data_IF_689859075245
#
_entry.id   IF_689859075245
#
_cell.length_a   1.000
_cell.length_b   1.000
_cell.length_c   1.000
_cell.angle_alpha   90.00
_cell.angle_beta   90.00
_cell.angle_gamma   90.00
#
_symmetry.space_group_name_H-M   'P 1'
#
loop_
_entity.id
_entity.type
_entity.pdbx_description
1 polymer ?
#
# COMPACT_ATOMS: atom_id res chain seq x y z
N UNK A 1 -11.03 7.51 2.18
CA UNK A 1 -12.52 8.40 1.49
C UNK A 1 -13.35 7.07 1.34
N UNK A 2 -14.65 7.40 1.90
CA UNK A 2 -15.38 6.54 1.68
C UNK A 2 -16.64 6.55 0.71
N UNK A 3 -16.98 7.94 0.21
CA UNK A 3 -17.80 7.94 -1.02
C UNK A 3 -16.54 9.20 -1.82
N UNK A 4 -17.01 9.50 -3.33
CA UNK A 4 -16.90 10.18 -4.09
C UNK A 4 -17.09 11.74 -3.63
N UNK A 5 -16.33 13.27 -3.80
CA UNK A 5 -16.63 14.51 -3.31
C UNK A 5 -16.49 15.19 -4.63
N UNK A 6 -16.49 16.30 -4.32
CA UNK A 6 -16.76 17.69 -5.53
C UNK A 6 -15.12 17.99 -6.46
N UNK A 7 -14.17 17.27 -5.21
CA UNK A 7 -12.90 17.35 -5.41
C UNK A 7 -11.95 16.31 -6.12
N UNK A 8 -12.55 15.04 -5.86
CA UNK A 8 -12.00 13.82 -6.57
C UNK A 8 -12.81 12.40 -5.92
N UNK A 9 -12.45 11.57 -7.08
CA UNK A 9 -13.65 10.21 -7.08
C UNK A 9 -12.51 8.95 -6.37
N UNK A 10 -13.34 8.37 -5.62
CA UNK A 10 -12.41 7.33 -4.93
C UNK A 10 -11.73 6.36 -5.95
N UNK A 11 -10.28 6.33 -5.89
CA UNK A 11 -10.06 4.93 -6.28
C UNK A 11 -9.89 3.66 -5.86
N UNK A 12 -10.45 2.49 -6.51
CA UNK A 12 -10.77 1.31 -6.48
C UNK A 12 -9.96 0.66 -7.26
N UNK A 13 -8.67 0.68 -8.08
CA UNK A 13 -8.08 -0.37 -8.46
C UNK A 13 -6.58 0.83 -8.19
N UNK A 14 -5.07 -0.09 -8.25
CA UNK A 14 -4.41 0.51 -7.51
C UNK A 14 -2.92 -0.28 -8.04
N UNK A 15 -1.98 0.29 -8.76
CA UNK A 15 -0.67 -0.55 -9.11
C UNK A 15 -0.85 -0.69 -10.88
N UNK A 16 0.30 -0.38 -11.84
CA UNK A 16 -0.16 -0.25 -13.15
C UNK A 16 -0.47 -1.97 -13.32
N UNK A 17 -0.32 -2.92 -12.69
CA UNK A 17 -0.83 -4.13 -13.05
C UNK A 17 -2.50 -4.44 -12.73
N UNK A 18 -2.69 -3.67 -12.14
CA UNK A 18 -4.15 -3.78 -11.56
C UNK A 18 -5.15 -2.73 -12.03
N UNK A 19 -5.23 -2.30 -13.30
CA UNK A 19 -6.38 -1.71 -13.53
C UNK A 19 -7.47 -1.96 -14.61
N UNK A 20 -8.44 -1.97 -14.36
CA UNK A 20 -9.98 -2.06 -15.21
C UNK A 20 -10.00 -1.35 -16.62
N UNK A 21 -10.06 -1.96 -17.62
CA UNK A 21 -10.31 -1.05 -18.65
C UNK A 21 -11.50 -0.07 -18.72
N UNK A 22 -11.34 1.47 -18.95
CA UNK A 22 -12.51 2.34 -19.01
C UNK A 22 -12.75 2.38 -17.73
N UNK A 23 -12.37 1.84 -17.07
CA UNK A 23 -12.98 2.78 -15.21
C UNK A 23 -12.07 4.04 -14.84
N UNK A 24 -12.95 4.24 -14.58
CA UNK A 24 -13.15 5.83 -13.67
C UNK A 24 -12.16 5.95 -12.11
N UNK A 25 -12.22 4.36 -12.22
CA UNK A 25 -11.78 3.95 -10.27
C UNK A 25 -9.84 3.62 -10.50
N UNK A 26 -9.63 3.46 -11.97
CA UNK A 26 -8.22 3.59 -11.90
C UNK A 26 -7.65 4.47 -11.11
N UNK A 27 -5.93 4.00 -10.39
CA UNK A 27 -5.15 5.14 -10.18
C UNK A 27 -4.53 5.66 -11.10
N UNK A 28 -4.33 6.77 -11.23
CA UNK A 28 -3.48 7.53 -11.90
C UNK A 28 -1.98 7.19 -11.91
N UNK A 29 -1.20 6.87 -13.10
CA UNK A 29 -0.07 6.44 -13.00
C UNK A 29 0.87 7.39 -12.01
N UNK A 30 0.81 8.60 -12.13
CA UNK A 30 1.69 9.85 -11.50
C UNK A 30 0.89 9.95 -9.72
N UNK A 31 0.38 9.45 -9.37
CA UNK A 31 -0.51 8.91 -8.06
C UNK A 31 -0.36 7.46 -7.74
N UNK A 32 0.48 6.68 -8.57
CA UNK A 32 0.43 5.22 -7.97
C UNK A 32 1.90 4.74 -7.56
N UNK A 33 2.45 3.80 -8.19
CA UNK A 33 4.10 3.58 -7.82
C UNK A 33 4.98 4.71 -7.74
N UNK A 34 4.91 5.87 -8.31
CA UNK A 34 5.77 6.87 -9.01
C UNK A 34 5.89 7.96 -7.91
N UNK A 35 4.23 7.93 -6.93
CA UNK A 35 4.27 8.64 -5.96
C UNK A 35 4.24 8.64 -4.82
N UNK A 36 4.65 6.89 -4.47
CA UNK A 36 4.87 5.98 -3.12
C UNK A 36 6.41 5.90 -3.10
N UNK A 37 7.11 6.27 -4.27
CA UNK A 37 8.65 6.14 -4.71
C UNK A 37 9.35 7.58 -4.09
N UNK A 38 8.79 8.66 -4.98
CA UNK A 38 8.80 10.10 -4.56
C UNK A 38 8.96 10.62 -3.09
N UNK A 39 7.41 10.13 -2.80
CA UNK A 39 7.14 10.53 -1.11
C UNK A 39 7.87 9.57 -0.28
N UNK A 40 8.41 8.32 -0.45
CA UNK A 40 8.99 8.08 0.35
C UNK A 40 10.71 8.34 0.27
N UNK A 41 11.41 9.17 -1.01
CA UNK A 41 12.22 9.53 -1.13
C UNK A 41 12.52 11.00 0.00
N UNK A 42 11.63 11.74 -0.16
CA UNK A 42 11.38 12.31 0.85
C UNK A 42 11.99 12.39 2.17
N UNK A 43 11.84 11.42 2.62
CA UNK A 43 12.15 10.77 4.22
C UNK A 43 13.53 10.69 4.25
N UNK A 44 14.23 9.63 3.23
CA UNK A 44 15.04 9.60 2.67
C UNK A 44 16.48 10.64 2.89
N UNK A 45 15.97 11.52 2.20
CA UNK A 45 17.09 13.05 1.89
C UNK A 45 17.31 13.50 3.12
N UNK A 46 15.77 13.73 3.76
CA UNK A 46 15.55 14.44 4.83
C UNK A 46 16.54 13.95 6.19
N UNK A 47 16.54 12.81 6.57
CA UNK A 47 16.40 12.24 8.02
C UNK A 47 17.51 10.97 7.44
N UNK A 48 17.14 9.45 6.24
CA UNK A 48 17.69 8.34 6.76
C UNK A 48 19.44 8.69 6.22
N UNK A 49 19.30 8.99 5.08
CA UNK A 49 20.75 9.86 4.41
C UNK A 49 21.64 10.73 5.37
N UNK A 50 21.65 10.67 6.26
CA UNK A 50 21.89 11.50 7.78
C UNK A 50 22.19 10.53 8.48
N UNK A 51 22.39 9.26 8.40
CA UNK A 51 22.03 8.66 10.01
C UNK A 51 20.94 8.07 11.11
N UNK A 52 19.25 8.79 10.64
CA UNK A 52 18.42 9.14 10.88
C UNK A 52 17.31 8.09 10.48
N UNK A 53 17.18 7.20 11.14
CA UNK A 53 15.95 6.09 10.81
C UNK A 53 14.72 6.54 11.07
N UNK A 54 13.94 6.58 9.95
CA UNK A 54 12.35 6.69 9.89
C UNK A 54 11.26 5.54 9.99
N UNK A 55 10.43 6.17 10.62
CA UNK A 55 9.24 5.05 11.11
C UNK A 55 7.85 5.56 10.23
N UNK A 56 7.67 4.64 9.18
CA UNK A 56 5.90 4.80 8.60
C UNK A 56 5.55 3.87 9.69
N UNK A 57 4.69 4.89 10.73
CA UNK A 57 4.06 4.10 11.68
C UNK A 57 2.31 4.03 11.39
N UNK A 58 2.58 4.11 9.98
CA UNK A 58 0.99 3.69 10.05
C UNK A 58 0.48 3.87 8.21
N UNK A 59 0.06 3.03 7.48
CA UNK A 59 -0.17 2.74 6.09
C UNK A 59 -1.18 1.67 5.73
N UNK A 60 -2.28 1.59 5.16
CA UNK A 60 -3.04 0.62 4.45
C UNK A 60 -3.77 1.07 3.82
N UNK A 61 -4.31 -0.15 2.82
CA UNK A 61 -5.73 0.38 1.54
C UNK A 61 -7.13 0.10 2.27
N UNK A 62 -8.23 0.84 1.53
CA UNK A 62 -9.11 0.66 2.06
C UNK A 62 -9.72 -1.16 1.78
N UNK A 63 -10.23 -1.64 2.08
CA UNK A 63 -10.99 -2.54 1.62
C UNK A 63 -12.67 -2.08 1.01
N UNK A 64 -12.80 -2.72 0.13
CA UNK A 64 -14.44 -2.54 -0.78
C UNK A 64 -14.70 -4.02 -1.20
N UNK A 65 -16.43 -3.69 -0.86
CA UNK A 65 -16.81 -5.03 -1.77
C UNK A 65 -17.68 -4.11 -2.41
N UNK A 66 -17.26 -4.29 -3.71
CA UNK A 66 -17.85 -4.24 -5.35
C UNK A 66 -18.71 -5.24 -5.78
N UNK A 67 -19.43 -4.53 -6.96
CA UNK A 67 -20.59 -5.52 -7.55
C UNK A 67 -19.98 -6.12 -8.63
N UNK A 68 -18.54 -5.70 -9.29
CA UNK A 68 -17.49 -6.51 -9.75
C UNK A 68 -16.14 -5.91 -10.02
N UNK A 69 -15.46 -6.47 -10.60
CA UNK A 69 -14.06 -6.53 -10.23
C UNK A 69 -13.22 -6.09 -9.03
N UNK A 70 -13.58 -7.51 -8.77
CA UNK A 70 -13.42 -7.72 -6.83
C UNK A 70 -12.19 -8.21 -6.74
N UNK A 71 -11.98 -8.93 -7.52
CA UNK A 71 -10.54 -9.91 -7.74
C UNK A 71 -9.50 -8.75 -8.03
N UNK A 72 -9.58 -7.74 -9.04
CA UNK A 72 -8.57 -6.82 -9.35
C UNK A 72 -8.50 -5.49 -7.89
N UNK A 73 -9.83 -5.21 -7.10
CA UNK A 73 -9.75 -4.93 -6.18
C UNK A 73 -8.67 -5.03 -5.15
N UNK A 74 -9.07 -6.49 -4.33
CA UNK A 74 -8.48 -6.80 -3.83
C UNK A 74 -6.94 -7.37 -3.98
N UNK A 75 -6.31 -8.04 -5.41
CA UNK A 75 -5.02 -7.41 -6.01
C UNK A 75 -4.48 -6.25 -5.75
N UNK A 76 -5.48 -4.96 -6.02
CA UNK A 76 -4.88 -3.81 -5.78
C UNK A 76 -4.58 -3.39 -4.34
N UNK A 77 -5.35 -3.93 -3.40
CA UNK A 77 -5.17 -3.30 -1.70
C UNK A 77 -3.54 -4.08 -1.53
N UNK A 78 -3.84 -5.67 -1.71
CA UNK A 78 -2.35 -6.40 -1.15
C UNK A 78 -1.35 -5.83 -1.96
N UNK A 79 -1.01 -5.21 -3.78
CA UNK A 79 -0.07 -4.91 -4.18
C UNK A 79 0.11 -3.57 -3.50
N UNK A 80 -0.87 -2.64 -3.29
CA UNK A 80 -0.32 -1.75 -2.74
C UNK A 80 0.34 -1.85 -0.98
N UNK A 81 0.06 -2.62 -0.25
CA UNK A 81 0.79 -3.18 1.07
C UNK A 81 2.22 -3.74 0.46
N UNK A 82 2.06 -4.85 -0.31
CA UNK A 82 3.43 -4.76 -0.97
C UNK A 82 4.69 -3.98 -1.44
N UNK A 83 4.19 -2.98 -1.94
CA UNK A 83 4.84 -2.03 -2.72
C UNK A 83 5.42 -0.83 -1.52
N UNK A 84 4.37 -0.48 -0.94
CA UNK A 84 5.05 0.07 0.19
C UNK A 84 5.59 -0.24 1.18
N UNK A 85 5.69 -1.28 1.49
CA UNK A 85 6.59 -1.96 2.09
C UNK A 85 8.14 -1.92 1.57
N UNK A 86 8.17 -2.30 0.77
CA UNK A 86 9.47 -2.59 -0.17
C UNK A 86 9.94 -1.38 -0.10
N UNK A 87 8.68 -0.30 -0.54
CA UNK A 87 9.83 1.17 -0.70
C UNK A 87 10.24 1.89 0.39
N UNK A 88 9.36 1.95 1.08
CA UNK A 88 9.47 2.03 2.88
C UNK A 88 11.28 1.67 3.06
N UNK A 89 11.30 0.18 3.21
CA UNK A 89 12.42 -0.37 3.45
C UNK A 89 13.97 0.01 2.68
N UNK A 90 13.18 0.29 1.35
CA UNK A 90 14.93 0.73 0.32
C UNK A 90 14.81 1.92 0.55
N UNK A 91 14.03 2.59 1.47
CA UNK A 91 14.94 4.47 1.83
C UNK A 91 15.11 4.34 3.44
N UNK A 92 15.13 3.31 4.11
CA UNK A 92 15.78 2.74 5.57
C UNK A 92 14.67 3.36 6.45
N UNK A 93 13.19 3.53 6.17
CA UNK A 93 11.54 3.44 6.67
C UNK A 93 11.79 2.33 7.58
N UNK A 94 11.37 1.82 8.60
CA UNK A 94 10.21 0.52 9.19
C UNK A 94 9.27 1.02 8.85
N UNK A 95 7.79 -0.01 7.98
CA UNK A 95 6.98 -0.02 7.73
C UNK A 95 6.17 -0.72 9.63
N UNK A 96 4.99 -0.13 9.53
CA UNK A 96 3.90 -0.60 10.13
C UNK A 96 2.45 -0.16 9.87
N UNK A 97 1.88 -1.94 9.29
CA UNK A 97 0.95 -1.82 8.43
C UNK A 97 -0.15 -1.28 9.53
N UNK A 98 -1.13 -0.66 9.22
CA UNK A 98 -2.51 -0.65 10.06
C UNK A 98 -3.86 -1.24 9.80
N UNK A 99 -3.58 -2.20 11.01
CA UNK A 99 -4.48 -3.11 11.44
C UNK A 99 -5.36 -3.07 12.17
N UNK A 100 -7.04 -2.85 11.52
CA UNK A 100 -7.95 -2.61 12.54
C UNK A 100 -8.90 -3.74 12.67
N UNK A 101 -8.10 -5.20 12.15
CA UNK A 101 -8.96 -6.53 12.19
C UNK A 101 -9.76 -7.29 11.19
N UNK A 102 -9.07 -5.88 10.04
CA UNK A 102 -9.34 -6.74 8.77
C UNK A 102 -8.52 -7.52 7.84
N UNK A 103 -7.27 -7.85 8.21
CA UNK A 103 -6.90 -8.65 7.74
C UNK A 103 -6.54 -9.85 8.94
N UNK A 104 -6.34 -9.64 9.98
CA UNK A 104 -5.99 -10.37 11.38
C UNK A 104 -7.69 -11.24 12.01
N UNK A 105 -8.00 -12.09 12.12
CA UNK A 105 -8.59 -12.05 13.48
C UNK A 105 -8.44 -11.86 14.32
N UNK A 106 -8.99 -10.83 15.13
CA UNK A 106 -8.64 -10.40 17.05
C UNK A 106 -9.20 -11.28 17.80
N UNK A 107 -9.48 -12.83 17.19
CA UNK A 107 -10.00 -13.06 18.68
C UNK A 107 -9.35 -14.58 18.56
N UNK A 108 -8.89 -14.77 17.61
CA UNK A 108 -7.90 -16.29 17.29
C UNK A 108 -6.37 -16.25 17.02
N UNK A 109 -6.19 -15.12 16.08
CA UNK A 109 -4.74 -14.45 15.56
C UNK A 109 -4.99 -15.73 13.82
N UNK A 110 -5.93 -16.00 13.46
CA UNK A 110 -6.00 -16.44 12.92
C UNK A 110 -6.13 -15.25 10.90
N UNK A 111 -5.59 -15.51 9.99
CA UNK A 111 -5.51 -14.10 8.84
C UNK A 111 -7.06 -14.65 8.04
N UNK A 112 -7.33 -13.67 7.95
CA UNK A 112 -8.47 -13.01 7.48
C UNK A 112 -8.54 -12.84 5.73
N UNK A 113 -7.44 -12.13 5.47
CA UNK A 113 -6.89 -11.45 4.14
C UNK A 113 -5.35 -12.27 3.82
N UNK A 114 -5.40 -13.34 2.98
CA UNK A 114 -3.69 -13.72 3.42
C UNK A 114 -2.92 -13.29 1.95
N UNK A 115 -3.36 -12.91 1.05
CA UNK A 115 -3.18 -11.97 -0.17
C UNK A 115 -1.99 -10.58 0.62
N UNK A 116 -2.62 -10.06 1.55
CA UNK A 116 -2.41 -8.88 2.28
C UNK A 116 -1.28 -9.07 3.11
N UNK A 117 -1.24 -10.31 4.07
CA UNK A 117 0.19 -10.88 4.48
C UNK A 117 0.99 -10.98 4.02
N UNK A 118 0.73 -12.13 2.80
CA UNK A 118 1.63 -12.92 1.69
C UNK A 118 2.71 -11.18 0.95
N UNK A 119 1.71 -10.54 0.53
CA UNK A 119 2.29 -8.80 -0.15
C UNK A 119 3.01 -8.34 0.80
N UNK A 120 2.50 -7.83 1.76
CA UNK A 120 3.56 -7.54 3.06
C UNK A 120 4.75 -8.25 3.56
N UNK A 121 4.64 -9.59 3.55
CA UNK A 121 6.16 -10.58 3.74
C UNK A 121 6.99 -10.15 2.33
N UNK A 122 6.23 -10.09 1.03
CA UNK A 122 6.82 -10.22 -0.08
C UNK A 122 7.40 -8.99 -0.16
N UNK A 123 7.01 -8.08 0.16
CA UNK A 123 7.58 -6.49 -0.01
C UNK A 123 8.48 -6.46 1.03
N UNK A 124 8.42 -6.83 2.19
CA UNK A 124 9.30 -6.97 2.95
C UNK A 124 10.82 -7.82 2.86
N UNK A 125 10.61 -9.08 2.25
CA UNK A 125 11.95 -9.62 1.70
C UNK A 125 12.54 -8.86 0.83
N UNK A 126 12.28 -7.88 -0.45
CA UNK A 126 12.43 -7.74 -1.32
C UNK A 126 12.80 -6.26 -1.23
N UNK A 127 12.71 -5.86 -0.27
CA UNK A 127 12.71 -4.64 0.32
C UNK A 127 14.33 -4.33 1.10
N UNK A 128 15.30 -3.80 0.36
CA UNK A 128 16.50 -3.71 1.02
C UNK A 128 16.70 -2.72 1.34
N UNK A 129 17.06 -2.40 3.23
CA UNK A 129 17.78 -1.45 3.80
C UNK A 129 18.92 -0.50 3.24
N UNK A 130 19.20 0.92 3.03
CA UNK A 130 20.21 1.03 2.51
C UNK A 130 21.31 1.58 3.46
N UNK A 131 21.56 0.70 3.76
CA UNK A 131 23.11 0.29 4.98
C UNK A 131 23.63 -0.52 4.74
#
# INVERSE_FOLDING_TARGET
>A
MEEDASWGKCYYFWGKGNQVAGSDRNTPDAFAEAWVDASMKKMYDKYVSKGIPCIIGEYSAMFRNLSENQDIHDKSVAYYGEYVTKVAKNNGCVPFYWETGSVINRKDGSVKKQAVVDGLMKGAQEGKYPW
#
